data_IF_297190102690
#
_entry.id   IF_297190102690
#
_cell.length_a   1.000
_cell.length_b   1.000
_cell.length_c   1.000
_cell.angle_alpha   90.00
_cell.angle_beta   90.00
_cell.angle_gamma   90.00
#
_symmetry.space_group_name_H-M   'P 1'
#
loop_
_entity.id
_entity.type
_entity.pdbx_description
1 polymer ?
#
# COMPACT_ATOMS: atom_id res chain seq x y z
N UNK A 1 53.52 -38.59 14.24
CA UNK A 1 53.57 -36.91 13.74
C UNK A 1 51.76 -36.89 13.53
N UNK A 2 51.04 -36.17 14.87
CA UNK A 2 49.75 -35.20 15.01
C UNK A 2 49.54 -34.17 13.96
N UNK A 3 48.85 -34.28 13.03
CA UNK A 3 48.28 -33.26 12.29
C UNK A 3 47.30 -32.11 13.14
N UNK A 4 47.70 -30.90 13.05
CA UNK A 4 46.82 -29.62 13.57
C UNK A 4 45.84 -29.86 13.51
N UNK A 5 44.76 -29.71 14.14
CA UNK A 5 43.03 -29.57 14.01
C UNK A 5 43.30 -27.99 14.07
N UNK A 6 42.56 -27.78 12.85
CA UNK A 6 42.18 -25.88 12.90
C UNK A 6 40.75 -26.54 13.58
N UNK A 7 40.59 -25.56 14.67
CA UNK A 7 39.61 -25.29 15.35
C UNK A 7 38.63 -23.91 14.42
N UNK A 8 37.74 -24.64 13.54
CA UNK A 8 37.29 -22.97 13.18
C UNK A 8 35.70 -23.37 14.18
N UNK A 9 36.08 -21.56 14.75
CA UNK A 9 34.44 -21.29 15.54
C UNK A 9 33.72 -22.16 14.76
N UNK A 10 32.63 -22.29 15.28
CA UNK A 10 31.23 -22.48 14.54
C UNK A 10 30.64 -21.03 14.07
N UNK A 11 30.43 -20.77 12.79
CA UNK A 11 29.79 -19.71 12.47
C UNK A 11 28.43 -19.82 13.23
N UNK A 12 28.17 -19.27 14.22
CA UNK A 12 27.00 -18.62 14.51
C UNK A 12 25.87 -18.47 12.85
N UNK A 13 25.87 -19.14 12.07
CA UNK A 13 24.74 -18.79 11.32
C UNK A 13 23.51 -18.49 12.00
N UNK A 14 22.98 -17.08 12.25
CA UNK A 14 22.10 -16.13 12.05
C UNK A 14 21.21 -16.52 10.85
N UNK A 15 20.88 -17.82 10.98
CA UNK A 15 19.61 -18.18 9.93
C UNK A 15 18.60 -16.92 9.64
N UNK A 16 18.71 -16.09 8.51
CA UNK A 16 17.74 -15.16 8.44
C UNK A 16 16.43 -16.41 7.94
N UNK A 17 15.62 -16.76 8.87
CA UNK A 17 14.40 -17.70 8.59
C UNK A 17 13.54 -16.98 7.37
N UNK A 18 14.04 -16.54 6.31
CA UNK A 18 13.09 -16.22 5.12
C UNK A 18 11.33 -17.29 5.67
N UNK A 19 10.89 -16.20 5.59
CA UNK A 19 9.51 -16.76 5.82
C UNK A 19 8.29 -16.52 4.40
N UNK A 20 8.48 -17.40 3.65
CA UNK A 20 8.43 -17.22 2.21
C UNK A 20 6.35 -17.14 1.76
N UNK A 21 6.16 -17.09 3.20
CA UNK A 21 4.60 -17.49 2.95
C UNK A 21 4.09 -15.93 3.22
N UNK A 22 4.91 -15.35 4.39
CA UNK A 22 4.94 -13.74 4.69
C UNK A 22 5.29 -13.18 3.39
N UNK A 23 6.47 -13.43 2.36
CA UNK A 23 6.46 -12.92 1.35
C UNK A 23 6.11 -12.74 0.02
N UNK A 24 5.18 -13.80 0.03
CA UNK A 24 4.50 -14.19 -0.64
C UNK A 24 2.97 -13.75 -0.98
N UNK A 25 2.83 -13.16 0.32
CA UNK A 25 1.28 -12.79 0.78
C UNK A 25 1.79 -11.67 0.42
N UNK A 26 2.37 -10.34 1.39
CA UNK A 26 3.32 -9.65 0.79
C UNK A 26 2.98 -9.53 -0.81
N UNK A 27 3.53 -10.05 -1.77
CA UNK A 27 3.84 -9.83 -3.01
C UNK A 27 2.37 -10.03 -3.97
N UNK A 28 1.72 -10.86 -3.35
CA UNK A 28 -0.14 -10.67 -3.42
C UNK A 28 -0.36 -9.42 -3.39
N UNK A 29 -0.45 -8.75 -2.33
CA UNK A 29 -0.78 -7.33 -1.74
C UNK A 29 0.24 -5.98 -2.73
N UNK A 30 1.25 -6.30 -2.91
CA UNK A 30 1.54 -5.42 -3.89
C UNK A 30 1.60 -5.15 -5.22
N UNK A 31 1.18 -6.66 -5.71
CA UNK A 31 0.58 -7.20 -7.06
C UNK A 31 -0.89 -6.28 -7.21
N UNK A 32 -2.06 -6.36 -6.00
CA UNK A 32 -3.35 -6.07 -6.06
C UNK A 32 -2.91 -4.22 -5.80
N UNK A 33 -2.16 -3.95 -5.61
CA UNK A 33 -1.79 -2.25 -4.81
C UNK A 33 -1.24 -1.70 -6.61
N UNK A 34 -0.34 -2.56 -7.08
CA UNK A 34 -0.22 -1.78 -8.64
C UNK A 34 -1.37 -1.58 -9.36
N UNK A 35 -2.68 -2.67 -9.55
CA UNK A 35 -3.69 -2.55 -10.50
C UNK A 35 -4.48 -1.42 -9.68
N UNK A 36 -4.67 -1.50 -8.97
CA UNK A 36 -5.34 -0.40 -7.85
C UNK A 36 -4.74 0.69 -8.23
N UNK A 37 -3.29 1.11 -8.45
CA UNK A 37 -2.40 2.15 -8.93
C UNK A 37 -2.95 2.59 -9.89
N UNK A 38 -2.83 1.55 -11.02
CA UNK A 38 -2.81 2.12 -12.13
C UNK A 38 -4.29 2.40 -12.67
N UNK A 39 -5.41 1.83 -12.15
CA UNK A 39 -6.54 2.25 -12.36
C UNK A 39 -6.94 3.77 -11.82
N UNK A 40 -6.25 4.01 -10.50
CA UNK A 40 -6.11 5.39 -9.76
C UNK A 40 -5.57 6.62 -10.73
N UNK A 41 -4.33 6.05 -11.93
CA UNK A 41 -3.51 6.94 -12.36
C UNK A 41 -4.22 6.97 -14.01
N UNK A 42 -5.30 6.31 -14.27
CA UNK A 42 -6.71 7.10 -14.88
C UNK A 42 -7.96 7.71 -15.00
N UNK A 43 -7.56 7.81 -13.68
CA UNK A 43 -8.21 9.62 -13.26
C UNK A 43 -7.73 11.20 -13.43
N UNK A 44 -8.47 11.61 -13.89
CA UNK A 44 -8.42 12.96 -14.33
C UNK A 44 -8.13 13.44 -13.17
N UNK A 45 -7.09 14.34 -13.52
CA UNK A 45 -6.10 15.41 -12.33
C UNK A 45 -5.34 14.71 -11.42
N UNK A 46 -5.57 13.25 -11.01
CA UNK A 46 -5.30 12.78 -9.92
C UNK A 46 -4.16 11.81 -10.43
N UNK A 47 -3.07 12.29 -9.38
CA UNK A 47 -1.37 11.31 -9.63
C UNK A 47 -1.56 10.45 -8.17
N UNK A 48 -1.04 9.64 -8.14
CA UNK A 48 -0.47 8.05 -7.35
C UNK A 48 1.08 7.60 -7.47
N UNK A 49 1.73 8.01 -5.83
CA UNK A 49 2.87 7.68 -6.10
C UNK A 49 3.10 6.02 -5.83
N UNK A 50 3.89 5.09 -6.47
CA UNK A 50 3.93 3.49 -6.59
C UNK A 50 3.88 3.28 -5.04
N UNK A 51 3.24 1.68 -5.27
CA UNK A 51 3.09 1.30 -3.50
C UNK A 51 4.21 0.97 -2.82
N UNK A 52 4.02 1.50 -1.52
CA UNK A 52 5.33 1.72 -0.67
C UNK A 52 5.06 0.58 -0.02
N UNK A 53 6.16 -0.59 0.61
CA UNK A 53 6.19 -1.33 1.97
C UNK A 53 6.89 -0.79 2.84
N UNK A 54 6.08 -0.32 4.36
CA UNK A 54 7.15 -0.28 5.29
C UNK A 54 7.88 -1.29 5.76
N UNK A 55 9.31 -1.56 5.63
CA UNK A 55 10.18 -2.27 6.60
C UNK A 55 9.31 -3.47 8.29
N UNK A 56 9.01 -4.39 7.68
CA UNK A 56 8.32 -5.19 8.94
C UNK A 56 6.78 -5.09 8.67
N UNK A 57 5.98 -4.38 7.46
CA UNK A 57 4.93 -4.55 7.69
C UNK A 57 4.34 -5.62 6.62
N UNK A 58 3.20 -6.11 6.75
CA UNK A 58 2.44 -7.34 5.61
C UNK A 58 1.40 -6.24 4.84
N UNK A 59 1.18 -5.11 4.57
CA UNK A 59 0.71 -4.17 3.67
C UNK A 59 1.33 -3.15 3.57
N UNK A 60 0.73 -2.47 2.28
CA UNK A 60 0.80 -1.56 1.11
C UNK A 60 0.22 -0.20 1.18
N UNK A 61 0.95 0.59 0.86
CA UNK A 61 0.50 1.69 1.15
C UNK A 61 0.58 2.74 -0.70
N UNK A 62 -0.95 3.45 -0.55
CA UNK A 62 -0.83 4.10 -1.53
C UNK A 62 -0.87 5.52 -1.56
N UNK A 63 0.06 6.18 -2.05
CA UNK A 63 -0.17 7.86 -1.73
C UNK A 63 -0.69 8.42 -2.83
N UNK A 64 -2.01 8.85 -2.72
CA UNK A 64 -2.67 9.74 -3.61
C UNK A 64 -2.57 10.99 -3.85
N UNK A 65 -2.22 11.75 -4.58
CA UNK A 65 -2.11 13.43 -4.31
C UNK A 65 -3.04 13.72 -5.69
N UNK A 66 -3.87 14.96 -4.80
CA UNK A 66 -5.39 15.51 -5.37
C UNK A 66 -4.89 17.21 -5.94
N UNK A 67 -3.67 17.26 -5.35
CA UNK A 67 -3.81 18.65 -5.75
C UNK A 67 -4.13 19.34 -6.92
N UNK A 68 -4.60 18.48 -7.72
CA UNK A 68 -4.84 18.80 -9.32
C UNK A 68 -6.26 18.94 -9.20
N UNK A 69 -6.85 18.56 -8.53
CA UNK A 69 -7.98 18.01 -8.70
C UNK A 69 -9.07 19.53 -8.08
N UNK A 70 -8.69 20.04 -7.25
CA UNK A 70 -9.47 21.54 -6.79
C UNK A 70 -10.14 21.19 -5.77
N UNK A 71 -10.15 19.74 -5.21
CA UNK A 71 -10.82 19.28 -4.45
C UNK A 71 -9.92 18.87 -2.70
N UNK A 72 -10.56 19.39 -1.59
CA UNK A 72 -10.02 19.24 -0.17
C UNK A 72 -9.54 17.75 -0.11
N UNK A 73 -8.29 16.75 0.11
CA UNK A 73 -8.04 15.83 0.08
C UNK A 73 -9.07 15.76 1.70
N UNK A 74 -8.95 15.55 2.42
CA UNK A 74 -9.59 16.01 4.17
C UNK A 74 -11.00 15.32 3.79
N UNK A 75 -11.85 16.11 3.28
CA UNK A 75 -13.08 15.86 2.93
C UNK A 75 -13.43 14.45 1.65
N UNK A 76 -12.29 14.42 0.68
CA UNK A 76 -12.22 13.22 0.11
C UNK A 76 -12.25 12.08 0.92
N UNK A 77 -10.99 11.81 1.53
CA UNK A 77 -10.93 10.96 2.57
C UNK A 77 -11.91 10.68 3.39
N UNK A 78 -12.55 11.71 4.16
CA UNK A 78 -13.87 11.23 4.86
C UNK A 78 -15.28 10.67 4.08
N UNK A 79 -15.12 11.12 3.18
CA UNK A 79 -16.01 10.09 1.93
C UNK A 79 -15.53 8.84 1.53
N UNK A 80 -14.25 8.44 0.93
CA UNK A 80 -14.16 7.31 1.36
C UNK A 80 -14.35 6.77 2.40
N UNK A 81 -13.87 7.09 3.21
CA UNK A 81 -13.63 5.92 4.87
C UNK A 81 -15.71 6.41 5.20
N UNK A 82 -16.39 7.27 5.10
CA UNK A 82 -17.67 6.25 4.50
C UNK A 82 -18.48 5.40 3.73
N UNK A 83 -17.54 5.03 2.85
CA UNK A 83 -17.70 4.22 1.89
C UNK A 83 -16.92 2.88 2.46
N UNK A 84 -16.55 2.55 3.39
CA UNK A 84 -15.83 1.40 4.34
C UNK A 84 -14.29 1.50 3.46
N UNK A 85 -13.68 2.47 3.40
CA UNK A 85 -11.95 2.10 2.72
C UNK A 85 -11.27 3.10 4.05
N UNK A 86 -10.30 1.99 4.38
CA UNK A 86 -9.91 2.52 5.40
C UNK A 86 -7.95 3.22 4.83
N UNK A 87 -8.26 4.51 5.13
CA UNK A 87 -7.08 5.27 5.33
C UNK A 87 -5.82 5.69 6.38
N UNK A 88 -4.95 5.43 6.08
CA UNK A 88 -3.96 5.63 6.94
C UNK A 88 -3.55 7.02 7.27
N UNK A 89 -3.38 7.83 6.22
CA UNK A 89 -3.16 9.28 6.86
C UNK A 89 -4.02 10.13 5.21
N UNK A 90 -4.63 11.56 5.61
CA UNK A 90 -4.80 12.25 5.24
C UNK A 90 -4.30 14.04 5.32
N UNK A 91 -4.11 14.67 4.43
CA UNK A 91 -3.88 16.24 4.42
C UNK A 91 -4.28 16.92 3.48
N UNK A 92 -4.41 18.36 3.44
CA UNK A 92 -5.03 18.91 2.66
C UNK A 92 -4.56 18.92 1.09
N UNK A 93 -4.25 17.79 0.90
CA UNK A 93 -3.45 17.70 -0.95
C UNK A 93 -3.21 16.10 -1.08
N UNK A 94 -2.87 15.75 -0.18
CA UNK A 94 -2.30 14.12 -0.06
C UNK A 94 -3.42 13.22 0.66
N UNK A 95 -3.81 11.77 0.04
CA UNK A 95 -4.60 10.90 1.11
C UNK A 95 -3.47 9.49 0.82
N UNK A 96 -3.37 8.46 1.78
CA UNK A 96 -2.69 7.61 1.81
C UNK A 96 -3.51 6.40 2.39
N UNK A 97 -3.61 5.64 1.29
CA UNK A 97 -4.87 3.88 1.84
C UNK A 97 -3.63 2.79 1.86
N UNK A 98 -3.93 2.27 2.83
CA UNK A 98 -3.56 0.96 2.85
C UNK A 98 -4.40 -0.37 2.67
N UNK A 99 -3.35 -0.77 2.04
CA UNK A 99 -4.26 -2.70 1.53
C UNK A 99 -3.38 -3.89 1.80
N UNK A 100 -4.44 -4.49 2.59
CA UNK A 100 -4.15 -5.67 2.97
C UNK A 100 -4.40 -6.95 2.58
N UNK A 101 -4.05 -8.08 3.40
CA UNK A 101 -4.53 -9.26 2.50
C UNK A 101 -6.00 -9.18 2.29
N UNK A 102 -6.84 -9.06 3.48
CA UNK A 102 -8.33 -8.90 3.63
C UNK A 102 -9.08 -8.39 2.50
N UNK A 103 -7.99 -6.80 2.18
CA UNK A 103 -8.63 -5.98 1.16
C UNK A 103 -8.63 -6.71 -0.31
N UNK A 104 -7.84 -8.13 -0.24
CA UNK A 104 -7.59 -8.33 -1.44
C UNK A 104 -8.73 -9.34 -1.83
N UNK A 105 -8.84 -10.17 -0.28
CA UNK A 105 -10.02 -11.28 -0.31
C UNK A 105 -11.48 -10.71 -0.56
N UNK A 106 -11.48 -9.35 -0.26
CA UNK A 106 -12.79 -8.14 -0.33
C UNK A 106 -12.94 -8.04 -1.38
N UNK A 107 -12.12 -7.93 -2.30
CA UNK A 107 -11.69 -7.42 -3.66
C UNK A 107 -11.79 -6.01 -3.67
N UNK A 108 -11.59 -5.44 -2.61
CA UNK A 108 -11.37 -3.71 -2.57
C UNK A 108 -10.55 -3.36 -3.43
N UNK A 109 -9.22 -3.97 -3.83
CA UNK A 109 -8.54 -3.07 -4.37
C UNK A 109 -9.29 -2.84 -6.18
N UNK A 110 -10.01 -3.52 -6.30
CA UNK A 110 -10.59 -3.50 -8.07
C UNK A 110 -11.92 -2.56 -7.87
N UNK A 111 -12.04 -1.86 -6.04
CA UNK A 111 -12.92 -0.98 -6.26
C UNK A 111 -12.86 0.58 -5.45
N UNK A 112 -11.38 0.52 -5.67
CA UNK A 112 -10.79 1.34 -4.88
C UNK A 112 -10.33 2.67 -5.89
N UNK A 113 -10.15 2.75 -7.11
CA UNK A 113 -10.48 4.01 -8.57
C UNK A 113 -11.93 4.58 -8.42
N UNK A 114 -12.95 3.61 -8.87
CA UNK A 114 -14.74 3.80 -8.54
C UNK A 114 -14.49 4.72 -7.39
N UNK A 115 -14.46 4.11 -6.36
CA UNK A 115 -14.83 4.98 -5.16
C UNK A 115 -14.18 6.03 -4.64
N UNK A 116 -13.00 6.55 -5.01
CA UNK A 116 -12.04 7.59 -4.94
C UNK A 116 -13.09 8.94 -6.17
N UNK A 117 -13.24 8.17 -7.36
CA UNK A 117 -13.84 8.90 -8.55
C UNK A 117 -15.32 9.50 -7.95
N UNK A 118 -16.04 8.35 -7.28
CA UNK A 118 -17.46 8.90 -6.30
C UNK A 118 -16.92 10.14 -4.94
N UNK A 119 -15.83 9.91 -4.48
CA UNK A 119 -15.39 10.73 -3.42
C UNK A 119 -15.18 12.26 -4.04
N UNK A 120 -14.20 11.83 -5.06
CA UNK A 120 -13.54 13.73 -5.98
C UNK A 120 -15.12 13.90 -6.13
N UNK A 121 -16.02 13.55 -6.67
CA UNK A 121 -17.58 14.42 -7.00
C UNK A 121 -18.85 14.81 -5.72
N UNK A 122 -18.11 13.73 -4.86
CA UNK A 122 -19.05 14.49 -3.55
C UNK A 122 -18.57 15.01 -3.16
N UNK A 123 -17.17 15.58 -3.11
CA UNK A 123 -16.24 16.14 -2.41
C UNK A 123 -16.47 17.76 -2.88
N UNK A 124 -16.76 18.65 -1.93
CA UNK A 124 -17.04 20.58 -2.50
C UNK A 124 -15.83 20.73 -3.28
N UNK A 125 -15.87 21.66 -4.33
CA UNK A 125 -14.83 22.61 -5.18
C UNK A 125 -14.20 23.98 -4.12
N UNK A 126 -13.35 23.61 -3.94
CA UNK A 126 -12.34 24.71 -3.78
C UNK A 126 -11.88 25.88 -4.20
#
# INVERSE_FOLDING_TARGET
MAAPSLLFPASDVTTIQRDFAAEATLERVRSAAMIARDRIAELDNVRVLGPEVKSGSDSVRLAIDLRDTGRDAWQVACAMAGRGFTLDAASHRVIVVRLTEDDIRDATHHRLASALQLALWASPAN
#
